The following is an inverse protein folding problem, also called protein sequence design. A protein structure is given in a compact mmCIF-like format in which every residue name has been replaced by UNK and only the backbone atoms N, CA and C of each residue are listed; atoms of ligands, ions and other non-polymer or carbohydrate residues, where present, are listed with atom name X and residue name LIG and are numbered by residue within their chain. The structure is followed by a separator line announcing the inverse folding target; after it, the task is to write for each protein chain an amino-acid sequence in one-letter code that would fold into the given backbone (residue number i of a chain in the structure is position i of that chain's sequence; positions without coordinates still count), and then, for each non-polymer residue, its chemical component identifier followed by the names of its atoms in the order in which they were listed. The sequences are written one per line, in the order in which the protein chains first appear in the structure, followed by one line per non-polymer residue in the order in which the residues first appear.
data_IF_826012617450
#
_entry.id   IF_826012617450
#
_cell.length_a   1.000
_cell.length_b   1.000
_cell.length_c   1.000
_cell.angle_alpha   90.00
_cell.angle_beta   90.00
_cell.angle_gamma   90.00
#
_symmetry.space_group_name_H-M   'P 1'
#
loop_
_entity.id
_entity.type
_entity.pdbx_description
1 polymer ?
#
# COMPACT_ATOMS: atom_id res chain seq x y z
N UNK A 1 -49.76 12.22 21.32
CA UNK A 1 -48.84 12.30 21.82
C UNK A 1 -47.66 13.36 21.04
N UNK A 2 -46.53 13.94 21.53
CA UNK A 2 -46.32 15.18 20.72
C UNK A 2 -45.26 14.87 19.58
N UNK A 3 -45.98 15.14 18.24
CA UNK A 3 -44.99 14.93 17.40
C UNK A 3 -44.07 16.30 16.90
N UNK A 4 -44.12 17.12 17.97
CA UNK A 4 -42.75 18.15 17.77
C UNK A 4 -41.66 17.53 18.33
N UNK A 5 -41.78 16.23 19.29
CA UNK A 5 -40.30 15.99 20.08
C UNK A 5 -39.90 14.78 19.55
N UNK A 6 -40.70 14.03 18.29
CA UNK A 6 -39.92 12.87 17.59
C UNK A 6 -39.37 13.56 16.28
N UNK A 7 -39.85 14.45 15.66
CA UNK A 7 -38.84 14.89 14.43
C UNK A 7 -37.84 15.44 14.96
N UNK A 8 -37.84 16.38 15.88
CA UNK A 8 -36.77 16.85 16.41
C UNK A 8 -35.33 15.89 17.26
N UNK A 9 -35.69 14.77 17.79
CA UNK A 9 -35.08 13.87 18.25
C UNK A 9 -34.29 13.56 17.15
N UNK A 10 -35.39 12.94 15.75
CA UNK A 10 -34.47 12.17 14.33
C UNK A 10 -33.37 13.36 13.34
N UNK A 11 -34.22 15.09 14.07
CA UNK A 11 -32.98 15.98 13.33
C UNK A 11 -31.34 15.49 14.10
N UNK A 12 -31.67 15.75 15.47
CA UNK A 12 -30.52 15.86 15.99
C UNK A 12 -29.80 14.46 16.00
N UNK A 13 -30.73 13.41 15.84
CA UNK A 13 -29.62 11.90 15.74
C UNK A 13 -29.00 12.09 14.03
N UNK A 14 -29.80 12.61 13.44
CA UNK A 14 -29.07 12.99 11.85
C UNK A 14 -27.76 13.84 11.80
N UNK A 15 -28.04 14.87 12.70
CA UNK A 15 -27.27 15.81 12.81
C UNK A 15 -25.36 15.31 12.86
N UNK A 16 -25.79 14.25 14.62
CA UNK A 16 -24.74 14.09 15.06
C UNK A 16 -23.95 12.96 14.55
N UNK A 17 -25.14 12.00 13.45
CA UNK A 17 -23.86 11.25 12.86
C UNK A 17 -23.47 11.71 11.14
N UNK A 18 -24.42 12.55 10.64
CA UNK A 18 -23.38 13.30 9.72
C UNK A 18 -22.00 13.93 10.45
N UNK A 19 -22.05 14.59 11.33
CA UNK A 19 -20.82 15.35 11.98
C UNK A 19 -20.17 14.03 12.29
N UNK A 20 -20.21 13.06 13.18
CA UNK A 20 -19.32 11.61 13.31
C UNK A 20 -18.96 11.17 12.27
N UNK A 21 -20.12 11.29 11.19
CA UNK A 21 -19.40 10.39 10.03
C UNK A 21 -18.54 11.06 8.98
N UNK A 22 -18.71 12.67 8.96
CA UNK A 22 -17.67 13.67 8.38
C UNK A 22 -16.27 13.02 9.32
N UNK A 23 -16.36 13.50 10.16
CA UNK A 23 -15.05 13.56 11.16
C UNK A 23 -14.40 12.32 11.25
N UNK A 24 -15.04 11.25 11.01
CA UNK A 24 -15.01 10.03 11.16
C UNK A 24 -14.02 9.49 9.53
N UNK A 25 -14.57 10.18 8.46
CA UNK A 25 -14.54 9.71 7.19
C UNK A 25 -13.07 10.92 6.84
N UNK A 26 -12.95 11.84 7.44
CA UNK A 26 -11.87 12.87 7.60
C UNK A 26 -10.49 12.10 7.99
N UNK A 27 -10.86 11.96 9.16
CA UNK A 27 -9.48 11.04 9.97
C UNK A 27 -9.09 10.04 9.43
N UNK A 28 -10.54 8.81 9.00
CA UNK A 28 -9.49 7.50 8.42
C UNK A 28 -9.47 7.87 6.99
N UNK A 29 -9.93 8.65 6.09
CA UNK A 29 -8.59 8.98 4.70
C UNK A 29 -7.74 9.68 4.75
N UNK A 30 -7.42 10.13 5.78
CA UNK A 30 -5.97 11.05 5.86
C UNK A 30 -5.05 9.91 6.36
N UNK A 31 -5.38 8.99 7.40
CA UNK A 31 -4.44 8.25 8.51
C UNK A 31 -4.05 6.90 7.82
N UNK A 32 -4.91 6.03 7.32
CA UNK A 32 -4.91 4.80 6.74
C UNK A 32 -3.92 5.26 5.29
N UNK A 33 -4.87 6.05 4.43
CA UNK A 33 -3.91 5.92 3.20
C UNK A 33 -2.75 5.53 2.67
N UNK A 34 -2.15 6.34 3.41
CA UNK A 34 -0.24 6.23 3.48
C UNK A 34 0.35 5.06 4.03
N UNK A 35 -0.13 4.49 4.62
CA UNK A 35 0.21 3.24 5.22
C UNK A 35 0.36 2.18 4.59
N UNK A 36 -0.95 1.94 3.97
CA UNK A 36 -0.86 0.46 3.60
C UNK A 36 -1.13 0.31 2.11
N UNK A 37 -0.05 1.14 1.52
CA UNK A 37 0.24 1.35 0.04
C UNK A 37 1.14 1.27 -0.73
N UNK A 38 2.40 1.29 0.29
CA UNK A 38 3.52 0.81 0.04
C UNK A 38 4.15 -1.08 0.14
N UNK A 39 3.92 -1.65 -0.46
CA UNK A 39 4.81 -2.69 0.29
C UNK A 39 6.23 -2.47 0.04
N UNK A 40 5.89 -2.60 2.13
CA UNK A 40 7.52 -2.51 2.73
C UNK A 40 8.79 -3.04 2.03
N UNK A 41 9.41 -2.48 1.27
CA UNK A 41 10.94 -2.99 0.58
C UNK A 41 11.30 -3.79 2.00
N UNK A 42 11.80 -4.86 1.13
CA UNK A 42 12.73 -6.47 2.36
C UNK A 42 14.05 -5.44 2.88
N UNK A 43 14.62 -4.11 2.37
CA UNK A 43 15.37 -3.30 3.17
C UNK A 43 14.71 -2.67 4.10
N UNK A 44 13.44 -1.61 3.95
CA UNK A 44 13.22 -1.27 5.03
C UNK A 44 12.81 -1.93 6.13
N UNK A 45 12.37 -3.36 5.96
CA UNK A 45 11.65 -4.77 6.83
C UNK A 45 12.95 -5.18 7.79
N UNK A 46 14.07 -5.04 7.29
CA UNK A 46 15.59 -5.63 7.69
C UNK A 46 15.91 -4.51 8.50
N UNK A 47 15.61 -3.20 8.12
CA UNK A 47 16.44 -2.09 8.90
C UNK A 47 15.21 -1.48 10.00
N UNK A 48 14.02 -1.92 9.95
CA UNK A 48 12.75 -1.66 11.28
C UNK A 48 13.28 -3.01 12.03
N UNK A 49 13.59 -4.33 11.33
CA UNK A 49 13.32 -5.35 12.40
C UNK A 49 15.00 -5.04 13.39
N UNK A 50 15.95 -5.15 12.58
CA UNK A 50 17.49 -4.68 13.19
C UNK A 50 17.17 -3.93 13.90
N UNK A 51 16.72 -2.45 13.91
CA UNK A 51 16.28 -1.53 14.69
C UNK A 51 15.88 -1.63 16.12
N UNK A 52 14.52 -2.48 16.04
CA UNK A 52 13.78 -2.90 16.92
C UNK A 52 14.96 -3.99 18.05
N UNK A 53 15.69 -5.40 17.78
CA UNK A 53 16.03 -5.81 17.74
C UNK A 53 17.42 -5.38 18.94
N UNK A 54 17.80 -4.77 17.86
CA UNK A 54 19.18 -3.36 19.06
C UNK A 54 18.36 -3.19 19.91
N UNK A 55 17.49 -2.18 19.67
CA UNK A 55 16.74 -1.29 20.92
C UNK A 55 16.24 -2.28 22.45
N UNK A 56 15.52 -2.98 21.75
CA UNK A 56 14.88 -4.22 22.86
C UNK A 56 15.74 -5.08 23.56
N UNK A 57 16.99 -5.68 22.41
CA UNK A 57 17.84 -6.49 23.37
C UNK A 57 19.40 -5.83 23.51
N UNK A 58 19.46 -4.70 23.55
CA UNK A 58 20.38 -4.31 23.59
C UNK A 58 21.80 -4.79 23.20
N UNK A 59 21.58 -5.32 21.62
CA UNK A 59 22.63 -5.82 20.81
C UNK A 59 23.91 -5.35 20.93
N UNK A 60 25.19 -6.07 21.25
CA UNK A 60 26.64 -5.86 21.02
C UNK A 60 27.00 -5.31 19.66
N UNK A 61 27.76 -4.78 19.20
CA UNK A 61 27.99 -4.62 17.53
C UNK A 61 28.54 -5.66 17.02
N UNK A 62 29.63 -6.83 17.50
CA UNK A 62 29.38 -8.36 17.33
C UNK A 62 28.12 -9.17 16.86
N UNK A 63 27.16 -8.87 17.74
CA UNK A 63 26.11 -9.74 17.75
C UNK A 63 25.14 -8.88 16.76
N UNK A 64 24.96 -7.73 16.26
CA UNK A 64 24.81 -7.06 15.07
C UNK A 64 25.00 -7.69 13.88
N UNK A 65 26.24 -7.68 13.76
CA UNK A 65 27.49 -8.15 12.28
C UNK A 65 26.51 -9.83 12.14
N UNK A 66 26.58 -10.43 13.47
CA UNK A 66 25.51 -11.73 12.96
C UNK A 66 24.56 -11.95 12.48
N UNK A 67 23.83 -11.06 13.01
CA UNK A 67 22.21 -10.83 13.00
C UNK A 67 21.64 -10.44 11.65
N UNK A 68 22.92 -9.22 11.29
CA UNK A 68 22.32 -8.94 9.79
C UNK A 68 22.48 -9.90 8.53
N UNK A 69 23.52 -10.81 8.13
CA UNK A 69 23.18 -11.79 7.30
C UNK A 69 21.65 -12.50 6.92
N UNK A 70 21.21 -13.28 8.69
CA UNK A 70 20.05 -13.55 8.60
C UNK A 70 18.69 -13.01 8.31
N UNK A 71 19.03 -11.46 8.63
CA UNK A 71 17.59 -10.77 8.11
C UNK A 71 17.59 -10.51 6.93
N UNK A 72 18.93 -10.15 6.08
CA UNK A 72 18.79 -10.24 4.69
C UNK A 72 18.56 -11.52 4.08
N UNK A 73 18.85 -12.49 4.55
CA UNK A 73 18.50 -13.97 4.09
C UNK A 73 17.08 -13.68 3.80
N UNK A 74 16.68 -13.80 5.21
CA UNK A 74 14.79 -13.67 5.15
C UNK A 74 14.43 -12.76 4.74
N UNK A 75 14.88 -11.45 4.45
CA UNK A 75 13.96 -10.26 3.55
C UNK A 75 14.40 -11.19 1.85
N UNK A 76 15.35 -11.52 1.56
CA UNK A 76 15.64 -12.32 0.29
C UNK A 76 14.11 -13.27 0.31
N UNK A 77 14.10 -13.87 0.86
CA UNK A 77 13.20 -15.40 0.81
C UNK A 77 11.96 -14.41 0.46
N UNK A 78 11.37 -14.05 1.56
CA UNK A 78 10.24 -12.98 1.65
C UNK A 78 9.96 -12.21 0.31
N UNK A 79 10.97 -11.61 -0.14
CA UNK A 79 10.45 -10.99 -1.92
C UNK A 79 10.21 -12.00 -2.80
N UNK A 80 11.45 -12.87 -2.63
CA UNK A 80 10.91 -14.34 -3.30
C UNK A 80 9.39 -14.84 -3.71
N UNK A 81 9.29 -15.45 -2.44
CA UNK A 81 7.34 -15.93 -2.02
C UNK A 81 6.66 -14.52 -2.46
N UNK A 82 6.94 -12.98 -1.93
CA UNK A 82 6.06 -12.10 -2.57
C UNK A 82 6.19 -11.91 -4.58
N UNK A 83 6.64 -11.93 -4.90
CA UNK A 83 7.28 -12.10 -5.97
C UNK A 83 6.51 -12.95 -7.06
N UNK A 84 6.64 -13.98 -6.78
CA UNK A 84 6.47 -15.81 -7.27
C UNK A 84 4.70 -15.48 -6.43
N UNK A 85 3.94 -15.32 -6.00
CA UNK A 85 2.61 -14.94 -5.22
C UNK A 85 2.15 -14.05 -6.18
N UNK A 86 2.40 -13.15 -6.40
CA UNK A 86 2.02 -11.81 -7.50
C UNK A 86 1.72 -12.68 -8.77
N UNK A 87 2.66 -12.60 -9.40
CA UNK A 87 2.76 -13.68 -10.55
C UNK A 87 1.22 -14.66 -10.64
N UNK A 88 1.19 -15.39 -9.75
CA UNK A 88 0.01 -16.45 -9.58
C UNK A 88 -0.99 -15.89 -9.50
N UNK A 89 -1.29 -14.73 -8.83
CA UNK A 89 -2.36 -13.82 -8.31
C UNK A 89 -2.84 -13.22 -10.40
N UNK A 90 -1.71 -13.15 -10.81
CA UNK A 90 -2.01 -12.46 -11.83
C UNK A 90 -2.83 -12.90 -12.97
N UNK A 91 -1.94 -14.10 -12.91
CA UNK A 91 -2.57 -15.25 -14.05
C UNK A 91 -4.15 -15.67 -13.63
N UNK A 92 -4.35 -16.10 -12.25
CA UNK A 92 -5.70 -16.73 -12.05
C UNK A 92 -6.40 -15.61 -12.33
N UNK A 93 -6.41 -14.10 -11.79
CA UNK A 93 -7.19 -13.01 -12.67
C UNK A 93 -7.30 -13.14 -14.05
N UNK A 94 -6.47 -12.71 -14.77
CA UNK A 94 -6.26 -13.34 -16.39
C UNK A 94 -7.60 -14.56 -16.68
N UNK A 95 -7.09 -15.42 -16.68
CA UNK A 95 -7.83 -16.69 -16.71
C UNK A 95 -9.44 -16.57 -16.12
N UNK A 96 -9.53 -15.81 -15.37
CA UNK A 96 -11.03 -15.47 -14.85
C UNK A 96 -11.63 -14.37 -15.55
N UNK A 97 -10.85 -13.14 -15.92
CA UNK A 97 -11.29 -12.27 -17.01
C UNK A 97 -11.55 -12.78 -18.21
N UNK A 98 -10.84 -13.04 -18.44
CA UNK A 98 -11.15 -14.40 -20.19
C UNK A 98 -12.09 -15.49 -20.05
N UNK A 99 -12.56 -15.75 -18.69
CA UNK A 99 -13.82 -16.78 -18.92
C UNK A 99 -15.06 -15.69 -18.47
N UNK A 100 -15.27 -14.61 -17.76
CA UNK A 100 -16.25 -13.69 -17.65
C UNK A 100 -16.42 -13.15 -18.92
N UNK A 101 -15.56 -12.71 -20.18
CA UNK A 101 -15.40 -11.98 -21.19
C UNK A 101 -16.57 -12.93 -22.02
N UNK A 102 -16.56 -14.15 -21.86
CA UNK A 102 -17.13 -15.24 -22.24
C UNK A 102 -18.67 -15.29 -22.82
N UNK A 103 -18.98 -14.82 -21.57
CA UNK A 103 -20.95 -14.94 -20.82
C UNK A 103 -20.99 -13.45 -21.19
N UNK A 104 -20.50 -12.53 -21.12
CA UNK A 104 -20.71 -11.31 -21.33
C UNK A 104 -21.54 -10.61 -22.85
N UNK A 105 -22.37 -10.13 -23.27
CA UNK A 105 -22.94 -9.48 -24.23
C UNK A 105 -21.75 -8.09 -24.26
N UNK A 106 -22.27 -7.40 -25.71
CA UNK A 106 -21.38 -6.57 -26.19
C UNK A 106 -21.11 -5.35 -25.44
N UNK A 107 -22.02 -4.49 -24.79
CA UNK A 107 -22.52 -3.58 -24.17
C UNK A 107 -21.63 -4.27 -22.69
N UNK A 108 -21.66 -5.25 -22.50
CA UNK A 108 -21.18 -5.35 -21.01
C UNK A 108 -19.31 -5.97 -21.30
N UNK A 109 -19.07 -6.21 -22.17
CA UNK A 109 -17.90 -6.23 -22.66
C UNK A 109 -17.39 -4.94 -22.64
N UNK A 110 -17.54 -4.02 -23.24
CA UNK A 110 -17.26 -2.21 -23.42
C UNK A 110 -16.88 -2.17 -22.12
N UNK A 111 -18.13 -2.20 -21.19
CA UNK A 111 -18.23 -2.00 -19.74
C UNK A 111 -16.96 -2.26 -18.65
N UNK A 112 -16.86 -3.80 -19.05
CA UNK A 112 -15.79 -4.24 -18.03
C UNK A 112 -13.92 -4.23 -18.78
N UNK A 113 -14.15 -4.08 -20.40
CA UNK A 113 -12.72 -3.62 -20.34
C UNK A 113 -12.75 -2.22 -19.69
N UNK A 114 -13.40 -1.55 -19.62
CA UNK A 114 -13.47 -0.41 -19.18
C UNK A 114 -13.44 -0.43 -17.79
N UNK A 115 -13.75 -1.31 -16.29
CA UNK A 115 -13.59 -0.69 -15.54
C UNK A 115 -11.77 -2.08 -14.84
N UNK A 116 -11.39 -2.62 -16.16
CA UNK A 116 -10.34 -3.54 -15.97
C UNK A 116 -8.82 -2.27 -16.03
N UNK A 117 -9.16 -1.53 -17.06
CA UNK A 117 -8.73 -0.30 -17.42
C UNK A 117 -8.30 0.83 -16.04
N UNK A 118 -9.25 1.04 -15.71
CA UNK A 118 -9.95 1.78 -14.04
C UNK A 118 -8.46 1.10 -13.26
N UNK A 119 -9.23 -0.16 -12.80
CA UNK A 119 -8.73 -1.14 -12.02
C UNK A 119 -6.60 -1.24 -12.21
N UNK A 120 -6.38 -0.86 -13.48
CA UNK A 120 -4.76 -0.92 -13.39
C UNK A 120 -4.25 0.02 -13.63
N UNK A 121 -4.98 1.17 -13.62
CA UNK A 121 -4.94 2.68 -13.53
C UNK A 121 -4.30 2.76 -12.08
N UNK A 122 -5.28 2.47 -11.83
CA UNK A 122 -5.58 2.64 -9.87
C UNK A 122 -4.42 2.42 -9.27
N UNK A 123 -3.76 0.54 -9.41
CA UNK A 123 -3.03 0.06 -9.30
C UNK A 123 -1.35 0.37 -9.41
N UNK A 124 -1.20 0.81 -10.86
CA UNK A 124 -0.08 1.79 -11.38
C UNK A 124 -0.17 2.69 -10.81
N UNK A 125 -0.98 3.73 -10.54
CA UNK A 125 -0.86 4.82 -9.64
C UNK A 125 -0.26 5.16 -8.28
N UNK A 126 -1.17 3.64 -7.42
CA UNK A 126 -0.42 3.13 -6.33
C UNK A 126 1.05 2.52 -6.04
N UNK A 127 1.79 2.18 -7.13
CA UNK A 127 2.84 1.83 -7.07
C UNK A 127 3.63 2.40 -7.77
N UNK A 128 3.44 3.58 -7.87
CA UNK A 128 4.08 4.71 -8.62
C UNK A 128 5.25 5.28 -7.43
N UNK A 129 6.56 4.74 -8.04
CA UNK A 129 7.33 5.77 -6.71
C UNK A 129 7.16 7.09 -6.53
N UNK A 130 6.96 7.83 -5.54
CA UNK A 130 7.10 9.27 -5.72
C UNK A 130 8.27 9.88 -6.16
N UNK A 131 7.25 10.78 -7.17
CA UNK A 131 8.18 11.48 -8.51
C UNK A 131 9.29 12.67 -7.81
N UNK A 132 8.88 13.04 -6.53
CA UNK A 132 10.32 13.82 -5.50
C UNK A 132 11.15 12.99 -5.04
N UNK A 133 11.23 11.50 -5.07
CA UNK A 133 12.50 11.17 -4.52
C UNK A 133 13.65 10.72 -6.04
N UNK A 134 13.07 11.59 -6.86
CA UNK A 134 14.08 11.52 -8.30
C UNK A 134 14.40 12.60 -8.59
N UNK A 135 14.12 13.41 -7.83
CA UNK A 135 14.58 15.31 -7.35
C UNK A 135 15.87 14.97 -6.48
N UNK A 136 16.72 14.27 -6.76
CA UNK A 136 18.50 14.39 -6.11
C UNK A 136 17.95 16.04 -5.61
N UNK A 137 18.83 16.62 -3.87
CA UNK A 137 19.04 17.84 -4.59
C UNK A 137 19.88 18.20 -4.83
N UNK A 138 19.86 19.30 -5.77
CA UNK A 138 20.32 20.42 -6.59
C UNK A 138 21.66 20.57 -6.26
N UNK A 139 22.55 20.08 -5.20
CA UNK A 139 23.57 19.97 -4.72
C UNK A 139 24.68 18.18 -3.98
N UNK A 140 24.39 17.54 -4.30
CA UNK A 140 24.83 15.94 -4.36
C UNK A 140 26.01 16.19 -5.09
N UNK A 141 27.55 16.30 -4.75
CA UNK A 141 28.83 16.44 -5.02
C UNK A 141 28.59 14.93 -5.84
N UNK A 142 29.09 15.16 -7.76
CA UNK A 142 28.77 14.26 -8.21
C UNK A 142 30.51 13.34 -7.80
N UNK A 143 30.11 12.07 -7.74
CA UNK A 143 31.04 10.71 -7.45
C UNK A 143 31.90 11.42 -8.77
N UNK A 144 33.87 11.54 -8.04
CA UNK A 144 34.74 11.31 -8.81
C UNK A 144 34.78 10.54 -9.59
N UNK A 145 34.96 10.31 -10.90
CA UNK A 145 35.06 9.21 -11.77
C UNK A 145 36.55 9.03 -11.34
N UNK A 146 36.83 7.99 -10.47
CA UNK A 146 38.18 7.61 -10.72
C UNK A 146 37.85 7.02 -12.28
N UNK A 147 38.91 6.60 -13.06
CA UNK A 147 39.12 6.37 -14.71
C UNK A 147 40.71 6.14 -14.25
N UNK A 148 41.74 5.45 -14.60
CA UNK A 148 42.42 4.49 -15.01
C UNK A 148 43.68 4.75 -14.31
#
# INVERSE_FOLDING_TARGET
MSHLTKNKIIVYLAAIFLVGGVTGAVLGWTGAKERWWHPPDGKTICDHVRHRLQSELNLRPDQVREINPILEKRAKEMDAIHSRTIKEIEEIVRSSNERIVKVLDSAQRMKFEEMEKKRQESMRNRFKPPQDALRAPDGAPKPRANGS
#
